data_IF_482345508272
#
_entry.id   IF_482345508272
#
_cell.length_a   1.000
_cell.length_b   1.000
_cell.length_c   1.000
_cell.angle_alpha   90.00
_cell.angle_beta   90.00
_cell.angle_gamma   90.00
#
_symmetry.space_group_name_H-M   'P 1'
#
loop_
_entity.id
_entity.type
_entity.pdbx_description
1 polymer ?
#
# COMPACT_ATOMS: atom_id res chain seq x y z
N UNK A 1 28.08 61.91 21.97
CA UNK A 1 27.08 60.88 21.55
C UNK A 1 27.25 59.89 20.60
N UNK A 2 28.20 58.73 20.66
CA UNK A 2 28.64 57.79 19.82
C UNK A 2 28.45 56.19 20.21
N UNK A 3 27.41 56.13 19.69
CA UNK A 3 26.63 54.83 19.46
C UNK A 3 27.56 53.80 19.20
N UNK A 4 28.16 52.84 19.70
CA UNK A 4 29.14 51.76 19.68
C UNK A 4 28.28 50.79 18.55
N UNK A 5 28.38 50.47 17.59
CA UNK A 5 27.77 49.24 16.45
C UNK A 5 28.15 48.23 17.06
N UNK A 6 27.08 47.45 17.77
CA UNK A 6 27.26 46.07 17.76
C UNK A 6 28.03 45.04 17.45
N UNK A 7 29.16 44.53 17.42
CA UNK A 7 29.74 43.52 17.46
C UNK A 7 29.28 42.28 17.72
N UNK A 8 28.26 41.85 16.43
CA UNK A 8 27.68 40.34 16.57
C UNK A 8 28.33 39.58 15.60
N UNK A 9 28.62 40.09 14.27
CA UNK A 9 29.61 39.41 13.39
C UNK A 9 30.68 38.08 14.42
N UNK A 10 31.49 38.35 15.24
CA UNK A 10 32.31 37.19 15.48
C UNK A 10 31.45 35.66 16.29
N UNK A 11 30.82 36.08 16.84
CA UNK A 11 29.86 34.69 17.43
C UNK A 11 29.20 34.07 16.64
N UNK A 12 28.98 34.73 15.82
CA UNK A 12 28.66 33.73 14.68
C UNK A 12 29.01 32.84 13.92
N UNK A 13 30.37 33.16 13.51
CA UNK A 13 31.53 32.51 13.22
C UNK A 13 32.00 30.96 13.81
N UNK A 14 31.74 31.43 15.36
CA UNK A 14 32.23 30.03 16.16
C UNK A 14 30.84 29.04 16.37
N UNK A 15 29.61 29.27 15.98
CA UNK A 15 28.97 28.47 16.04
C UNK A 15 28.79 27.71 15.00
N UNK A 16 29.53 27.41 13.90
CA UNK A 16 29.42 27.15 12.76
C UNK A 16 30.18 26.17 12.47
N UNK A 17 31.93 25.80 13.59
CA UNK A 17 32.41 24.98 13.31
C UNK A 17 33.74 25.65 12.34
N UNK A 18 33.86 26.75 12.04
CA UNK A 18 34.96 27.16 11.43
C UNK A 18 36.09 27.90 12.92
N UNK A 19 37.09 27.13 12.55
CA UNK A 19 38.32 27.23 12.85
C UNK A 19 38.72 28.18 12.04
N UNK A 20 38.78 29.36 13.15
CA UNK A 20 39.83 31.03 12.87
C UNK A 20 41.04 30.50 13.26
N UNK A 21 41.77 29.99 12.41
CA UNK A 21 43.04 30.05 12.91
C UNK A 21 44.02 30.33 11.52
N UNK A 22 43.94 31.53 11.67
CA UNK A 22 45.19 32.31 10.64
C UNK A 22 45.12 32.88 9.22
N UNK A 23 45.19 33.93 9.15
CA UNK A 23 45.71 34.92 8.07
C UNK A 23 44.36 35.33 7.34
N UNK A 24 44.21 36.75 6.44
CA UNK A 24 43.02 37.02 6.19
C UNK A 24 42.77 36.34 4.62
N UNK A 25 42.87 35.28 4.36
CA UNK A 25 41.72 34.58 3.38
C UNK A 25 40.68 34.44 4.10
N UNK A 26 39.46 34.47 4.49
CA UNK A 26 38.97 34.23 2.89
C UNK A 26 36.67 35.03 3.24
N UNK A 27 37.21 36.02 3.35
CA UNK A 27 35.97 37.15 3.63
C UNK A 27 35.06 36.79 2.10
N UNK A 28 35.65 36.07 1.38
CA UNK A 28 34.92 36.08 -0.25
C UNK A 28 34.64 34.65 -0.20
N UNK A 29 35.07 33.67 0.31
CA UNK A 29 34.73 32.40 0.03
C UNK A 29 33.83 32.27 1.25
N UNK A 30 33.65 32.95 2.48
CA UNK A 30 32.06 32.98 2.92
C UNK A 30 31.45 33.57 2.47
N UNK A 31 31.35 34.52 2.09
CA UNK A 31 30.15 35.27 1.20
C UNK A 31 29.26 34.17 0.24
N UNK A 32 30.43 33.40 -0.81
CA UNK A 32 30.55 31.92 -1.61
C UNK A 32 29.47 30.88 -0.88
N UNK A 33 30.40 30.39 0.40
CA UNK A 33 29.24 29.47 0.91
C UNK A 33 27.91 29.93 1.05
N UNK A 34 27.74 31.03 1.69
CA UNK A 34 26.70 31.81 2.19
C UNK A 34 25.68 32.06 1.25
N UNK A 35 26.43 32.47 0.08
CA UNK A 35 25.38 32.43 -1.36
C UNK A 35 25.05 30.68 -1.92
N UNK A 36 26.16 29.85 -1.47
CA UNK A 36 25.56 28.49 -1.88
C UNK A 36 24.68 27.69 -1.10
N UNK A 37 24.83 28.34 0.35
CA UNK A 37 23.37 27.67 1.13
C UNK A 37 22.07 28.56 0.73
N UNK A 38 22.00 29.61 0.82
CA UNK A 38 21.15 30.51 0.10
C UNK A 38 20.10 30.09 -0.87
N UNK A 39 20.99 29.91 -2.68
CA UNK A 39 20.40 29.07 -3.67
C UNK A 39 20.08 27.95 -3.41
N UNK A 40 20.62 26.88 -2.25
CA UNK A 40 20.21 25.58 -2.00
C UNK A 40 18.41 25.29 -1.22
N UNK A 41 18.29 26.78 -0.23
CA UNK A 41 17.23 26.67 -0.01
C UNK A 41 16.37 27.36 -0.75
N UNK A 42 16.80 28.33 -1.60
CA UNK A 42 15.49 28.63 -2.78
C UNK A 42 14.80 27.79 -3.41
N UNK A 43 16.01 26.74 -3.84
CA UNK A 43 15.52 26.02 -5.31
C UNK A 43 14.92 24.13 -4.94
N UNK A 44 15.75 24.31 -3.49
CA UNK A 44 15.35 22.91 -2.68
C UNK A 44 14.20 22.66 -1.60
N UNK A 45 14.89 23.65 -0.33
CA UNK A 45 14.08 23.66 0.53
C UNK A 45 12.98 24.31 0.62
N UNK A 46 12.64 25.40 0.00
CA UNK A 46 11.71 26.18 -0.17
C UNK A 46 10.68 25.54 -0.67
N UNK A 47 10.96 24.69 -2.04
CA UNK A 47 10.01 23.90 -2.67
C UNK A 47 8.94 23.01 -2.01
N UNK A 48 10.19 22.51 -0.65
CA UNK A 48 9.36 21.34 0.46
C UNK A 48 8.72 22.28 1.62
N UNK A 49 8.49 23.09 1.52
CA UNK A 49 8.19 23.93 2.96
C UNK A 49 6.27 23.42 2.55
N UNK A 50 5.52 23.46 1.72
CA UNK A 50 4.22 23.39 1.51
C UNK A 50 3.81 21.79 1.60
N UNK A 51 5.05 20.82 1.36
CA UNK A 51 4.69 19.21 1.53
C UNK A 51 4.83 19.12 2.81
N UNK A 52 6.23 19.58 3.84
CA UNK A 52 6.50 19.57 5.12
C UNK A 52 4.92 20.05 6.30
N UNK A 53 4.41 21.05 5.39
CA UNK A 53 2.86 21.84 6.27
C UNK A 53 1.85 20.50 5.91
N UNK A 54 1.43 20.36 4.75
CA UNK A 54 0.54 19.17 4.91
C UNK A 54 0.74 17.85 5.16
N UNK A 55 2.05 16.99 5.62
CA UNK A 55 2.27 16.41 6.37
C UNK A 55 2.10 16.35 7.81
N UNK A 56 2.50 17.68 8.38
CA UNK A 56 2.56 18.22 9.82
C UNK A 56 0.78 18.07 9.99
N UNK A 57 0.32 17.88 9.16
CA UNK A 57 -1.45 18.57 9.32
C UNK A 57 -2.35 17.22 9.46
N UNK A 58 -0.99 16.24 8.93
CA UNK A 58 -1.79 14.53 8.35
C UNK A 58 -2.77 14.92 7.29
N UNK A 59 -2.56 15.80 6.24
CA UNK A 59 -2.94 16.10 4.97
C UNK A 59 -2.70 15.15 3.75
N UNK A 60 -2.81 13.43 4.40
CA UNK A 60 -1.71 12.82 3.55
C UNK A 60 -2.66 12.60 1.96
N UNK A 61 -3.63 12.60 1.67
CA UNK A 61 -4.06 12.76 0.17
C UNK A 61 -4.13 13.74 -0.37
N UNK A 62 -3.97 15.00 0.19
CA UNK A 62 -3.14 16.53 -0.48
C UNK A 62 -1.85 16.38 -0.69
N UNK A 63 -1.10 15.36 0.36
CA UNK A 63 0.23 15.91 0.08
C UNK A 63 0.43 14.56 -1.37
N UNK A 64 -0.41 13.44 -1.15
CA UNK A 64 -0.03 12.84 -2.76
C UNK A 64 -0.28 13.05 -4.08
N UNK A 65 -1.32 13.52 -3.98
CA UNK A 65 -1.70 14.45 -5.30
C UNK A 65 -0.57 15.76 -5.47
N UNK A 66 -0.01 16.60 -4.67
CA UNK A 66 0.46 17.65 -4.99
C UNK A 66 2.02 17.28 -5.13
N UNK A 67 2.91 15.82 -3.87
CA UNK A 67 3.68 15.55 -4.29
C UNK A 67 3.80 14.50 -4.72
N UNK A 68 3.49 13.56 -5.66
CA UNK A 68 3.81 12.33 -6.06
C UNK A 68 5.06 11.67 -5.81
N UNK A 69 5.52 10.70 -5.53
CA UNK A 69 6.43 9.81 -4.99
C UNK A 69 8.01 9.99 -6.25
N UNK A 70 7.25 9.92 -7.31
CA UNK A 70 8.45 10.56 -8.39
C UNK A 70 8.80 11.93 -8.39
N UNK A 71 8.07 12.59 -7.96
CA UNK A 71 8.81 14.36 -7.84
C UNK A 71 9.68 14.02 -6.46
N UNK A 72 9.08 13.31 -5.63
CA UNK A 72 9.60 13.58 -4.04
C UNK A 72 11.57 12.71 -4.50
N UNK A 73 11.36 11.31 -4.94
CA UNK A 73 12.51 10.93 -5.57
C UNK A 73 13.37 12.02 -6.37
N UNK A 74 12.87 12.76 -7.27
CA UNK A 74 13.76 13.67 -8.20
C UNK A 74 14.01 14.92 -7.17
N UNK A 75 13.40 15.17 -6.15
CA UNK A 75 14.03 16.22 -5.21
C UNK A 75 15.10 16.19 -4.13
N UNK A 76 14.94 14.87 -4.32
CA UNK A 76 16.35 14.13 -3.10
C UNK A 76 16.98 14.13 -4.26
N UNK A 77 17.38 13.70 -5.61
CA UNK A 77 18.26 13.25 -6.26
C UNK A 77 18.86 14.82 -6.52
N UNK A 78 18.13 15.68 -6.63
CA UNK A 78 18.56 16.88 -6.85
C UNK A 78 19.26 17.59 -5.54
N UNK A 79 18.74 17.28 -5.02
CA UNK A 79 19.49 17.56 -3.53
C UNK A 79 20.88 16.69 -3.65
N UNK A 80 21.25 15.92 -3.72
CA UNK A 80 22.58 15.03 -3.77
C UNK A 80 23.45 15.71 -4.95
N UNK A 81 22.72 16.04 -5.91
CA UNK A 81 23.56 16.94 -7.13
C UNK A 81 23.40 18.29 -7.24
N UNK A 82 23.07 18.62 -6.61
CA UNK A 82 22.79 20.19 -6.46
C UNK A 82 24.05 21.07 -7.19
N UNK A 83 25.33 20.73 -7.01
CA UNK A 83 25.83 21.27 -7.69
C UNK A 83 26.37 21.39 -9.07
N UNK A 84 25.98 20.31 -9.65
CA UNK A 84 25.92 19.98 -10.83
C UNK A 84 24.58 20.52 -11.88
N UNK A 85 23.36 20.47 -11.02
CA UNK A 85 22.38 20.73 -11.92
C UNK A 85 22.27 22.71 -11.64
N UNK A 86 22.85 23.28 -10.70
CA UNK A 86 22.40 24.18 -10.50
C UNK A 86 23.98 25.47 -11.06
N UNK A 87 24.94 24.99 -11.18
CA UNK A 87 26.20 25.44 -11.30
C UNK A 87 25.54 25.88 -13.14
N UNK A 88 25.24 25.06 -13.98
CA UNK A 88 25.25 26.41 -15.30
C UNK A 88 24.55 27.16 -15.62
N UNK A 89 23.38 27.25 -14.33
CA UNK A 89 22.55 28.23 -14.61
C UNK A 89 22.36 29.50 -13.01
N UNK A 90 23.76 29.51 -12.98
CA UNK A 90 24.21 30.63 -11.88
C UNK A 90 26.17 30.90 -11.90
N UNK A 91 26.50 31.40 -12.45
CA UNK A 91 27.67 32.35 -12.92
C UNK A 91 28.02 33.10 -11.90
N UNK A 92 27.33 34.12 -11.60
CA UNK A 92 27.83 34.87 -10.63
C UNK A 92 26.42 35.31 -9.48
N UNK A 93 27.31 36.07 -8.56
CA UNK A 93 26.63 36.60 -7.77
C UNK A 93 26.95 37.93 -7.51
N UNK A 94 26.02 39.14 -6.93
CA UNK A 94 26.01 40.26 -6.22
C UNK A 94 25.75 40.24 -4.83
N UNK A 95 27.01 41.01 -3.86
CA UNK A 95 26.83 41.54 -2.62
C UNK A 95 26.00 42.48 -2.04
N UNK A 96 25.63 42.88 -1.10
CA UNK A 96 24.98 44.24 -1.03
C UNK A 96 25.46 45.52 -0.86
N UNK A 97 26.66 45.43 -1.40
CA UNK A 97 27.42 46.58 -1.60
C UNK A 97 27.18 46.61 -3.33
N UNK A 98 26.84 45.83 -4.17
CA UNK A 98 27.04 45.58 -5.64
C UNK A 98 28.04 45.02 -6.18
N UNK A 99 29.11 44.22 -5.48
CA UNK A 99 30.53 43.70 -5.62
C UNK A 99 29.62 42.78 -6.29
N UNK A 100 30.06 41.87 -7.69
CA UNK A 100 29.77 40.66 -8.48
C UNK A 100 30.83 39.81 -8.48
N UNK A 101 30.56 38.58 -8.23
CA UNK A 101 31.11 37.78 -7.52
C UNK A 101 31.10 36.28 -8.81
N UNK A 102 31.97 35.70 -9.65
CA UNK A 102 31.66 34.71 -10.00
C UNK A 102 32.02 33.21 -8.95
N UNK A 103 30.36 32.31 -9.30
CA UNK A 103 30.03 31.23 -8.39
C UNK A 103 30.93 30.42 -9.03
N UNK A 104 31.72 29.66 -7.43
CA UNK A 104 32.84 28.62 -7.70
C UNK A 104 31.62 27.18 -6.97
N UNK A 105 32.10 26.62 -8.24
CA UNK A 105 31.76 25.07 -7.89
C UNK A 105 32.97 24.49 -7.32
N UNK A 106 34.26 25.07 -7.19
CA UNK A 106 35.72 24.07 -6.65
C UNK A 106 35.41 23.74 -5.52
N UNK A 107 34.77 25.10 -4.81
CA UNK A 107 34.79 25.77 -3.27
C UNK A 107 34.66 24.26 -2.46
N UNK A 108 35.42 23.81 -1.59
CA UNK A 108 35.52 22.36 -1.06
C UNK A 108 35.34 23.26 0.44
N UNK A 109 33.44 22.84 0.98
CA UNK A 109 32.95 22.90 1.76
C UNK A 109 32.51 21.92 2.30
N UNK A 110 33.13 21.27 3.46
CA UNK A 110 32.42 20.15 3.60
C UNK A 110 31.42 20.05 4.56
N UNK A 111 30.87 21.47 5.34
CA UNK A 111 29.98 21.60 5.57
C UNK A 111 28.49 21.38 4.69
N UNK A 112 28.57 22.02 3.92
CA UNK A 112 27.99 22.21 3.03
C UNK A 112 27.39 20.82 2.34
N UNK A 113 28.40 19.50 2.28
CA UNK A 113 28.34 18.36 1.53
C UNK A 113 27.53 17.74 2.53
N UNK A 114 27.84 18.16 4.08
CA UNK A 114 27.10 17.30 5.01
C UNK A 114 25.85 17.45 4.96
N UNK A 115 25.68 19.05 5.02
CA UNK A 115 24.21 19.36 4.82
C UNK A 115 23.43 19.07 3.90
N UNK A 116 23.87 19.19 2.41
CA UNK A 116 23.11 18.66 1.18
C UNK A 116 23.16 17.01 1.91
N UNK A 117 23.93 16.13 2.24
CA UNK A 117 23.94 14.35 2.60
C UNK A 117 22.88 14.16 3.35
N UNK A 118 22.70 14.85 4.85
CA UNK A 118 21.75 14.99 5.83
C UNK A 118 20.43 15.79 5.20
N UNK A 119 20.12 16.73 4.29
CA UNK A 119 18.72 17.27 3.85
C UNK A 119 18.26 15.96 3.00
N UNK A 120 19.14 15.39 2.14
CA UNK A 120 18.96 13.85 1.10
C UNK A 120 18.14 13.06 1.99
N UNK A 121 18.86 12.70 3.31
CA UNK A 121 18.77 11.63 4.05
C UNK A 121 16.92 11.82 4.83
N UNK A 122 16.81 13.16 5.24
CA UNK A 122 16.10 13.86 5.37
C UNK A 122 14.44 13.42 4.50
N UNK A 123 15.17 13.77 3.25
CA UNK A 123 13.87 14.36 2.44
C UNK A 123 13.39 12.20 2.16
N UNK A 124 14.55 11.75 1.96
CA UNK A 124 14.20 9.80 1.82
C UNK A 124 13.31 9.57 2.79
N UNK A 125 13.45 9.55 4.19
CA UNK A 125 13.00 9.53 5.05
C UNK A 125 11.74 10.03 5.09
N UNK A 126 11.17 10.96 4.95
CA UNK A 126 10.15 11.53 4.76
C UNK A 126 9.17 11.00 3.84
N UNK A 127 9.80 10.83 2.81
CA UNK A 127 9.16 9.78 1.40
C UNK A 127 8.74 8.78 1.76
N UNK A 128 9.25 7.75 2.58
CA UNK A 128 8.90 6.34 3.13
C UNK A 128 7.41 7.03 4.66
N UNK A 129 8.14 8.07 5.30
CA UNK A 129 7.14 8.16 5.84
C UNK A 129 5.75 8.49 5.45
N UNK A 130 5.26 9.20 4.27
CA UNK A 130 4.08 9.51 3.45
C UNK A 130 4.05 7.98 3.01
N UNK A 131 4.44 6.97 2.31
CA UNK A 131 4.17 5.70 2.09
C UNK A 131 3.26 5.01 2.89
N UNK A 132 4.49 5.31 4.06
CA UNK A 132 3.89 3.99 5.03
C UNK A 132 2.37 4.58 5.69
N UNK A 133 2.31 5.71 5.56
CA UNK A 133 0.99 6.71 6.44
C UNK A 133 -0.35 5.75 5.09
N UNK A 134 0.10 6.34 3.95
CA UNK A 134 -0.96 5.85 3.21
C UNK A 134 -1.24 4.27 2.97
N UNK A 135 -0.13 3.60 2.82
CA UNK A 135 -0.34 2.02 3.34
C UNK A 135 -1.46 1.88 4.47
N UNK A 136 -1.04 2.12 5.84
CA UNK A 136 -1.86 2.29 7.12
C UNK A 136 -3.28 3.11 6.76
N UNK A 137 -3.67 3.78 6.07
CA UNK A 137 -4.73 4.16 5.64
C UNK A 137 -5.66 3.50 4.94
N UNK A 138 -4.75 2.78 4.01
CA UNK A 138 -6.19 1.98 3.24
C UNK A 138 -5.98 0.48 3.31
N UNK A 139 -5.07 0.31 4.46
CA UNK A 139 -5.50 -0.71 4.96
C UNK A 139 -6.10 -0.88 6.41
N UNK A 140 -6.64 0.39 7.02
CA UNK A 140 -7.82 0.25 7.82
C UNK A 140 -8.80 0.85 7.31
N UNK A 141 -8.73 1.22 6.38
CA UNK A 141 -10.55 1.00 4.99
C UNK A 141 -10.72 0.05 4.80
N UNK A 142 -9.91 -1.15 4.20
CA UNK A 142 -10.00 -2.07 3.80
C UNK A 142 -10.51 -2.96 5.15
N UNK A 143 -9.90 -2.95 6.43
CA UNK A 143 -10.12 -3.47 7.49
C UNK A 143 -11.22 -3.21 8.36
N UNK A 144 -11.99 -2.02 7.93
CA UNK A 144 -13.45 -1.44 8.06
C UNK A 144 -14.09 -2.11 7.12
N UNK A 145 -14.39 -1.79 6.07
CA UNK A 145 -14.72 -2.46 4.78
C UNK A 145 -15.11 -4.25 5.23
N UNK A 146 -14.04 -4.97 5.52
CA UNK A 146 -14.04 -6.45 5.75
C UNK A 146 -14.88 -6.62 6.98
N UNK A 147 -14.98 -5.62 8.24
CA UNK A 147 -15.59 -5.72 9.71
C UNK A 147 -16.71 -5.53 9.00
N UNK A 148 -17.32 -4.51 8.51
CA UNK A 148 -18.81 -4.52 8.44
C UNK A 148 -19.61 -5.46 7.20
N UNK A 149 -18.72 -6.28 6.41
CA UNK A 149 -19.19 -6.83 5.55
C UNK A 149 -19.45 -7.97 6.20
N UNK A 150 -18.57 -8.61 7.32
CA UNK A 150 -18.73 -9.74 7.76
C UNK A 150 -19.93 -9.43 9.74
N UNK A 151 -20.45 -7.94 9.51
CA UNK A 151 -21.53 -7.75 10.88
C UNK A 151 -22.69 -8.99 10.74
N UNK A 152 -23.11 -9.05 9.58
CA UNK A 152 -23.96 -9.72 9.58
C UNK A 152 -24.14 -10.56 8.06
N UNK A 153 -24.74 -11.89 8.25
CA UNK A 153 -24.95 -12.90 7.16
C UNK A 153 -25.34 -12.18 5.42
N UNK A 154 -26.42 -11.47 5.83
CA UNK A 154 -26.72 -10.28 4.56
C UNK A 154 -25.91 -9.86 3.64
N UNK A 155 -25.03 -9.39 4.89
CA UNK A 155 -23.67 -8.54 3.89
C UNK A 155 -23.09 -8.90 3.48
N UNK A 156 -22.46 -10.35 4.07
CA UNK A 156 -21.36 -11.01 3.63
C UNK A 156 -22.04 -11.88 2.48
N UNK A 157 -22.92 -12.00 2.44
CA UNK A 157 -23.88 -12.82 0.64
C UNK A 157 -23.60 -11.10 -0.34
N UNK A 158 -24.66 -10.13 0.42
CA UNK A 158 -24.48 -9.08 -0.62
C UNK A 158 -22.96 -8.76 -1.42
N UNK A 159 -21.64 -8.98 -0.82
CA UNK A 159 -20.43 -9.05 -0.99
C UNK A 159 -19.96 -9.91 -2.17
N UNK A 160 -20.36 -10.88 -1.70
CA UNK A 160 -20.26 -12.21 -1.93
C UNK A 160 -20.92 -12.30 -3.52
N UNK A 161 -22.12 -11.92 -3.66
CA UNK A 161 -23.08 -11.47 -5.43
C UNK A 161 -22.19 -10.39 -5.98
N UNK A 162 -21.86 -9.73 -5.49
CA UNK A 162 -20.95 -8.44 -6.15
C UNK A 162 -19.66 -8.92 -6.62
N UNK A 163 -19.13 -9.11 -5.64
CA UNK A 163 -17.26 -9.63 -6.49
C UNK A 163 -17.55 -10.85 -7.05
N UNK A 164 -18.47 -11.43 -7.22
CA UNK A 164 -18.19 -13.15 -7.58
C UNK A 164 -19.07 -13.41 -8.90
N UNK A 165 -19.95 -12.16 -8.73
CA UNK A 165 -21.48 -12.46 -10.13
C UNK A 165 -22.16 -13.76 -9.79
N UNK A 166 -21.84 -14.29 -8.34
CA UNK A 166 -22.97 -15.73 -8.29
C UNK A 166 -24.48 -15.03 -7.81
N UNK A 167 -25.52 -15.08 -8.59
CA UNK A 167 -26.49 -14.69 -8.26
C UNK A 167 -27.62 -15.62 -7.39
N UNK A 168 -27.10 -16.73 -7.00
CA UNK A 168 -27.93 -17.73 -6.05
C UNK A 168 -26.30 -18.40 -4.96
N UNK A 169 -26.88 -18.58 -3.89
CA UNK A 169 -25.65 -19.01 -2.70
C UNK A 169 -26.21 -20.30 -2.60
N UNK A 170 -25.39 -21.13 -2.86
CA UNK A 170 -25.57 -22.81 -2.47
C UNK A 170 -26.06 -22.81 -1.35
N UNK A 171 -25.91 -22.08 -0.39
CA UNK A 171 -26.57 -22.54 0.91
C UNK A 171 -27.81 -21.36 1.40
N UNK A 172 -28.93 -21.39 0.27
CA UNK A 172 -30.36 -21.62 1.06
C UNK A 172 -30.66 -22.80 1.27
N UNK A 173 -30.28 -23.07 2.77
CA UNK A 173 -31.06 -24.19 3.57
C UNK A 173 -32.45 -23.90 3.74
N UNK A 174 -32.94 -23.88 3.13
CA UNK A 174 -34.79 -23.27 3.66
C UNK A 174 -35.13 -23.88 2.34
N UNK A 175 -34.41 -24.33 1.12
CA UNK A 175 -35.48 -25.59 0.44
C UNK A 175 -35.17 -26.94 0.46
N UNK A 176 -36.50 -27.61 1.21
CA UNK A 176 -36.82 -29.20 1.57
C UNK A 176 -36.69 -29.64 0.26
N UNK A 177 -35.28 -30.19 -0.18
CA UNK A 177 -35.23 -30.44 -0.76
C UNK A 177 -36.32 -31.69 -0.85
N UNK A 178 -37.21 -31.67 -1.67
CA UNK A 178 -38.61 -32.22 -1.81
C UNK A 178 -38.38 -32.85 -3.46
N UNK A 179 -37.23 -34.38 -3.02
CA UNK A 179 -37.36 -35.45 -3.67
C UNK A 179 -38.06 -36.06 -3.45
N UNK A 180 -38.85 -36.64 -3.52
CA UNK A 180 -39.83 -37.71 -3.98
C UNK A 180 -39.17 -38.88 -4.30
N UNK A 181 -38.11 -39.44 -3.29
CA UNK A 181 -37.33 -40.60 -3.43
C UNK A 181 -38.51 -41.60 -4.02
N UNK A 182 -39.30 -41.96 -5.72
CA UNK A 182 -39.58 -43.03 -4.99
C UNK A 182 -38.51 -43.89 -5.27
N UNK A 183 -38.84 -45.21 -4.32
CA UNK A 183 -37.98 -46.55 -4.22
C UNK A 183 -38.56 -47.18 -5.48
N UNK A 184 -37.28 -48.12 -5.95
CA UNK A 184 -37.86 -48.97 -7.05
C UNK A 184 -38.81 -50.33 -6.27
N UNK A 185 -39.48 -50.69 -7.12
CA UNK A 185 -40.60 -51.32 -5.96
C UNK A 185 -39.85 -52.60 -5.81
N UNK A 186 -38.44 -53.51 -5.80
CA UNK A 186 -37.95 -53.91 -5.46
C UNK A 186 -36.99 -53.59 -4.15
N UNK A 187 -36.42 -52.73 -4.16
CA UNK A 187 -36.02 -51.88 -3.38
C UNK A 187 -36.97 -51.70 -2.25
N UNK A 188 -38.75 -51.06 -2.59
CA UNK A 188 -39.77 -51.10 -1.28
C UNK A 188 -39.87 -51.97 -0.53
N UNK A 189 -40.17 -53.24 -1.63
CA UNK A 189 -40.84 -54.15 -1.55
C UNK A 189 -39.67 -55.25 0.13
N UNK A 190 -38.51 -55.21 -0.40
CA UNK A 190 -37.45 -55.46 0.02
C UNK A 190 -37.16 -55.43 1.57
N UNK A 191 -37.28 -53.88 1.59
CA UNK A 191 -36.93 -53.04 2.74
C UNK A 191 -38.12 -53.38 3.61
N UNK A 192 -39.29 -53.29 3.11
CA UNK A 192 -40.71 -53.99 3.90
C UNK A 192 -40.77 -55.24 4.28
N UNK A 193 -40.22 -55.94 3.86
CA UNK A 193 -39.93 -57.59 4.20
C UNK A 193 -38.87 -57.89 4.84
N UNK A 194 -37.87 -57.50 4.55
CA UNK A 194 -36.60 -57.73 4.91
C UNK A 194 -36.11 -56.87 6.61
N UNK A 195 -36.53 -55.44 6.16
CA UNK A 195 -35.99 -54.21 6.47
C UNK A 195 -34.67 -54.06 5.97
N UNK A 196 -33.97 -52.98 6.67
CA UNK A 196 -32.52 -52.34 5.98
C UNK A 196 -31.48 -52.98 5.98
N UNK A 197 -30.67 -53.59 5.43
CA UNK A 197 -29.28 -54.08 5.44
C UNK A 197 -28.24 -53.32 6.38
N UNK A 198 -28.18 -54.23 7.19
CA UNK A 198 -27.07 -54.40 8.20
C UNK A 198 -25.79 -53.09 8.08
N UNK A 199 -25.08 -53.29 6.62
CA UNK A 199 -24.16 -52.71 6.07
C UNK A 199 -23.93 -52.63 5.33
N UNK A 200 -25.68 -51.75 4.64
CA UNK A 200 -25.86 -51.54 3.85
C UNK A 200 -25.39 -52.32 2.08
N UNK A 201 -25.36 -53.35 2.35
CA UNK A 201 -25.69 -54.21 0.85
C UNK A 201 -26.54 -54.97 1.33
N UNK A 202 -27.41 -54.73 -0.08
CA UNK A 202 -28.55 -56.05 0.04
C UNK A 202 -27.89 -57.25 -0.08
N UNK A 203 -28.75 -58.54 0.53
CA UNK A 203 -28.81 -60.07 0.38
C UNK A 203 -29.31 -60.05 -1.12
N UNK A 204 -28.45 -60.30 -1.74
CA UNK A 204 -28.81 -60.97 -3.25
C UNK A 204 -29.72 -61.98 -3.34
N UNK A 205 -29.84 -62.85 -2.30
CA UNK A 205 -30.80 -63.66 -2.53
C UNK A 205 -31.89 -63.83 -1.85
N UNK A 206 -31.82 -63.05 -0.80
CA UNK A 206 -33.23 -62.36 -0.47
C UNK A 206 -34.18 -61.53 -2.18
N UNK A 207 -33.03 -60.52 -2.66
CA UNK A 207 -33.09 -59.68 -3.37
C UNK A 207 -33.72 -60.47 -4.64
N UNK A 208 -33.28 -61.61 -4.64
CA UNK A 208 -33.51 -62.42 -6.10
C UNK A 208 -35.00 -62.87 -5.75
N UNK A 209 -35.10 -63.39 -4.10
CA UNK A 209 -36.56 -63.59 -4.40
C UNK A 209 -37.88 -62.68 -4.24
N UNK A 210 -37.37 -61.49 -4.07
CA UNK A 210 -38.37 -60.60 -4.24
C UNK A 210 -39.03 -59.86 -6.03
N UNK A 211 -37.71 -59.82 -6.38
CA UNK A 211 -37.90 -59.92 -7.78
C UNK A 211 -38.56 -60.69 -8.66
N UNK A 212 -37.95 -61.90 -8.54
CA UNK A 212 -39.11 -62.95 -9.28
C UNK A 212 -40.55 -63.15 -8.63
N UNK A 213 -40.77 -62.59 -7.09
CA UNK A 213 -42.33 -62.04 -6.55
C UNK A 213 -42.44 -61.18 -7.85
N UNK A 214 -42.33 -59.89 -7.56
CA UNK A 214 -42.56 -58.84 -8.42
C UNK A 214 -42.24 -59.00 -10.06
N UNK A 215 -41.49 -60.30 -10.66
CA UNK A 215 -42.37 -60.60 -11.82
C UNK A 215 -43.05 -61.44 -12.32
N UNK A 216 -43.25 -62.54 -11.24
CA UNK A 216 -44.42 -63.61 -11.05
C UNK A 216 -45.81 -62.95 -11.20
N UNK A 217 -45.83 -61.65 -10.44
CA UNK A 217 -46.95 -60.78 -10.26
C UNK A 217 -47.13 -59.94 -11.34
N UNK A 218 -46.41 -59.85 -12.58
CA UNK A 218 -46.38 -58.69 -13.63
C UNK A 218 -46.29 -57.38 -13.14
N UNK A 219 -45.79 -57.01 -11.63
CA UNK A 219 -45.62 -55.71 -11.50
C UNK A 219 -44.01 -55.18 -12.20
N UNK A 220 -43.25 -56.03 -12.50
CA UNK A 220 -42.08 -55.56 -13.18
C UNK A 220 -41.70 -56.33 -14.23
N UNK A 221 -41.02 -56.29 -15.34
CA UNK A 221 -40.22 -57.26 -16.38
C UNK A 221 -38.97 -57.68 -15.78
N UNK A 222 -38.21 -58.60 -16.12
CA UNK A 222 -37.15 -59.00 -16.09
C UNK A 222 -36.15 -57.91 -16.42
N UNK A 223 -36.36 -57.60 -17.67
CA UNK A 223 -35.52 -55.85 -18.55
C UNK A 223 -35.47 -55.16 -17.74
N UNK A 224 -36.72 -54.45 -17.12
CA UNK A 224 -36.39 -53.45 -16.24
C UNK A 224 -35.95 -54.02 -14.98
N UNK A 225 -35.47 -54.85 -14.86
CA UNK A 225 -34.74 -54.89 -13.21
C UNK A 225 -32.98 -54.78 -14.10
N UNK A 226 -32.82 -55.68 -15.31
CA UNK A 226 -31.80 -55.76 -16.04
C UNK A 226 -30.82 -54.13 -16.14
N UNK A 227 -31.84 -53.66 -16.78
CA UNK A 227 -31.41 -51.58 -16.99
C UNK A 227 -31.12 -51.22 -15.78
N UNK A 228 -31.71 -51.53 -14.64
CA UNK A 228 -31.51 -50.57 -13.83
C UNK A 228 -30.07 -50.86 -12.99
N UNK A 229 -29.41 -51.83 -13.39
CA UNK A 229 -28.48 -52.43 -12.76
C UNK A 229 -26.76 -52.26 -12.82
N UNK A 230 -27.04 -51.54 -14.57
CA UNK A 230 -25.82 -50.83 -14.93
C UNK A 230 -26.05 -49.33 -14.52
#
# INVERSE_FOLDING_TARGET
MIISSCSAAPKLASAIGISIGGIPGNYLDLKRSVYRYNLYYKYILGNLTNALSLYSKGKFAELETTFPKNQLNAISLQNLNFDIIYADRIDTFTDASGTVYDYDKTLDDVVFEDYKILTGSVLTGFGHAVETNNLFLTSQERVFELQTTLDTPSMLESYIQEKRNITHFAFDAVVPIQLSIQLKPWFRDYLREYGPPYDGVFDAHLMAKVVQNLINTGEITAEQFIEASI
#
